data_IF_105921149418
#
_entry.id   IF_105921149418
#
_cell.length_a   1.000
_cell.length_b   1.000
_cell.length_c   1.000
_cell.angle_alpha   90.00
_cell.angle_beta   90.00
_cell.angle_gamma   90.00
#
_symmetry.space_group_name_H-M   'P 1'
#
loop_
_entity.id
_entity.type
_entity.pdbx_description
1 polymer ?
#
# COMPACT_ATOMS: atom_id res chain seq x y z
N UNK A 1 -6.13 34.62 -6.71
CA UNK A 1 -6.13 34.08 -5.38
C UNK A 1 -6.81 32.80 -5.88
N UNK A 2 -7.95 32.40 -6.15
CA UNK A 2 -8.29 31.08 -6.48
C UNK A 2 -7.21 29.93 -6.67
N UNK A 3 -6.33 30.66 -7.92
CA UNK A 3 -5.35 29.45 -8.47
C UNK A 3 -4.68 28.94 -7.72
N UNK A 4 -3.72 29.99 -6.57
CA UNK A 4 -3.39 29.25 -5.46
C UNK A 4 -3.76 28.69 -4.14
N UNK A 5 -4.96 29.12 -3.71
CA UNK A 5 -5.69 28.16 -2.91
C UNK A 5 -5.58 26.83 -3.99
N UNK A 6 -6.56 26.76 -5.26
CA UNK A 6 -6.49 25.02 -5.63
C UNK A 6 -4.63 24.47 -5.26
N UNK A 7 -3.76 25.61 -6.12
CA UNK A 7 -2.16 24.76 -5.74
C UNK A 7 -1.95 24.00 -4.28
N UNK A 8 -2.21 24.71 -3.62
CA UNK A 8 -2.09 24.62 -2.01
C UNK A 8 -3.14 23.34 -1.74
N UNK A 9 -4.22 23.27 -2.21
CA UNK A 9 -5.73 22.40 -1.92
C UNK A 9 -4.79 20.86 -2.45
N UNK A 10 -4.56 20.99 -4.08
CA UNK A 10 -3.74 19.66 -4.64
C UNK A 10 -2.63 19.15 -4.09
N UNK A 11 -1.25 20.45 -3.90
CA UNK A 11 -0.36 20.11 -2.91
C UNK A 11 -0.76 18.98 -1.80
N UNK A 12 -1.37 19.77 -0.92
CA UNK A 12 -2.31 18.19 0.26
C UNK A 12 -2.59 17.31 -0.11
N UNK A 13 -3.59 17.20 -1.00
CA UNK A 13 -3.94 15.95 -1.57
C UNK A 13 -2.97 14.89 -1.72
N UNK A 14 -1.64 15.47 -2.37
CA UNK A 14 -0.57 14.19 -2.98
C UNK A 14 -0.08 13.84 -1.86
N UNK A 15 -0.26 14.67 -0.73
CA UNK A 15 0.00 14.08 0.30
C UNK A 15 -0.61 13.00 0.98
N UNK A 16 -1.53 12.63 0.77
CA UNK A 16 -2.59 11.56 1.93
C UNK A 16 -2.04 10.26 1.80
N UNK A 17 -1.52 9.58 0.29
CA UNK A 17 -1.39 8.10 -0.07
C UNK A 17 0.22 8.00 0.78
N UNK A 18 1.12 8.90 0.74
CA UNK A 18 2.47 8.84 1.42
C UNK A 18 1.91 9.51 2.99
N UNK A 19 1.23 9.98 3.49
CA UNK A 19 0.82 10.26 4.84
C UNK A 19 0.34 8.81 5.07
N UNK A 20 -0.71 7.72 4.84
CA UNK A 20 -1.20 6.67 5.35
C UNK A 20 0.02 5.70 5.48
N UNK A 21 0.78 5.52 4.86
CA UNK A 21 2.10 4.44 4.27
C UNK A 21 2.80 5.09 5.37
N UNK A 22 3.19 6.42 5.81
CA UNK A 22 4.19 6.60 6.95
C UNK A 22 3.42 6.30 8.35
N UNK A 23 1.97 7.02 8.51
CA UNK A 23 1.36 6.73 9.70
C UNK A 23 1.44 4.96 9.76
N UNK A 24 0.71 4.24 8.76
CA UNK A 24 1.28 2.47 8.98
C UNK A 24 2.46 2.26 10.33
N UNK A 25 3.72 2.83 9.07
CA UNK A 25 4.79 2.45 9.37
C UNK A 25 5.32 2.85 11.06
N UNK A 26 4.62 3.96 11.45
CA UNK A 26 5.13 4.57 12.88
C UNK A 26 3.58 3.57 13.76
N UNK A 27 2.55 3.37 13.73
CA UNK A 27 1.70 2.63 14.69
C UNK A 27 1.74 1.61 14.44
N UNK A 28 1.99 0.72 13.95
CA UNK A 28 2.77 -0.56 13.22
C UNK A 28 3.79 -0.63 13.47
N UNK A 29 4.93 0.25 13.84
CA UNK A 29 6.22 -0.48 14.69
C UNK A 29 6.27 -0.10 16.10
N UNK A 30 5.48 0.69 16.26
CA UNK A 30 5.03 0.77 17.94
C UNK A 30 4.38 -0.44 18.60
N UNK A 31 3.41 -1.15 17.96
CA UNK A 31 2.94 -2.73 17.79
C UNK A 31 3.49 -4.08 17.90
N UNK A 32 4.71 -3.98 16.98
CA UNK A 32 5.64 -5.04 16.62
C UNK A 32 7.02 -4.67 17.57
N UNK A 33 7.05 -3.59 17.83
CA UNK A 33 7.97 -3.72 19.05
C UNK A 33 7.73 -4.25 20.28
N UNK A 34 6.57 -4.07 21.06
CA UNK A 34 6.05 -5.19 21.74
C UNK A 34 6.16 -6.05 21.45
N UNK A 35 6.74 -7.02 20.47
CA UNK A 35 6.57 -8.13 20.32
C UNK A 35 8.33 -8.66 20.08
N UNK A 36 9.19 -8.07 20.37
CA UNK A 36 10.77 -8.02 20.83
C UNK A 36 11.39 -7.65 19.20
N UNK A 37 12.61 -7.58 19.50
CA UNK A 37 13.94 -7.06 18.46
C UNK A 37 13.70 -7.79 17.53
N UNK A 38 13.68 -9.59 17.65
CA UNK A 38 13.53 -10.17 16.57
C UNK A 38 12.32 -9.83 14.87
N UNK A 39 11.73 -9.68 15.96
CA UNK A 39 9.91 -9.11 14.92
C UNK A 39 10.57 -7.29 14.85
N UNK A 40 10.75 -6.79 15.46
CA UNK A 40 11.12 -5.29 15.08
C UNK A 40 12.11 -5.10 13.74
N UNK A 41 13.38 -5.93 13.95
CA UNK A 41 14.50 -5.94 12.96
C UNK A 41 13.91 -6.75 11.81
N UNK A 42 12.67 -7.58 11.84
CA UNK A 42 12.30 -8.81 10.80
C UNK A 42 11.48 -7.55 9.50
N UNK A 43 10.52 -7.06 10.54
CA UNK A 43 9.18 -5.37 9.77
C UNK A 43 10.23 -4.60 9.37
N UNK A 44 11.26 -4.36 9.95
CA UNK A 44 11.97 -3.40 9.43
C UNK A 44 12.83 -3.09 8.28
N UNK A 45 13.64 -4.37 7.69
CA UNK A 45 13.51 -5.27 6.94
C UNK A 45 12.35 -5.28 5.17
N UNK A 46 11.96 -5.80 5.88
CA UNK A 46 10.53 -6.25 4.82
C UNK A 46 10.16 -5.16 4.61
N UNK A 47 9.54 -4.28 5.13
CA UNK A 47 8.92 -2.99 4.52
C UNK A 47 10.11 -2.11 3.65
N UNK A 48 10.77 -2.31 3.99
CA UNK A 48 11.81 -1.52 2.82
C UNK A 48 11.83 -2.22 1.44
N UNK A 49 11.88 -3.63 1.77
CA UNK A 49 11.90 -4.43 0.52
C UNK A 49 10.13 -4.01 -0.21
N UNK A 50 9.29 -3.93 0.42
CA UNK A 50 8.01 -3.55 -0.17
C UNK A 50 8.20 -2.29 -0.58
N UNK A 51 8.65 -1.32 0.27
CA UNK A 51 8.53 0.15 -0.38
C UNK A 51 9.15 -0.06 -2.35
N UNK A 52 10.17 -0.78 -2.77
CA UNK A 52 10.87 -1.29 -3.66
C UNK A 52 9.49 -1.74 -4.39
N UNK A 53 9.03 -2.57 -3.95
CA UNK A 53 7.90 -3.51 -4.65
C UNK A 53 6.95 -2.60 -5.32
N UNK A 54 6.02 -2.02 -4.30
CA UNK A 54 4.86 -0.63 -4.61
C UNK A 54 5.33 0.49 -5.33
N UNK A 55 6.84 1.00 -4.57
CA UNK A 55 6.85 2.51 -5.42
C UNK A 55 6.48 2.73 -7.06
N UNK A 56 6.62 1.54 -7.92
CA UNK A 56 6.49 1.90 -9.22
C UNK A 56 4.73 1.89 -9.71
N UNK A 57 3.91 1.10 -8.70
CA UNK A 57 2.54 1.36 -8.85
C UNK A 57 2.03 2.06 -8.44
N UNK A 58 2.94 3.05 -7.14
CA UNK A 58 2.14 4.36 -6.91
C UNK A 58 2.41 5.09 -7.88
N UNK A 59 4.15 5.45 -8.63
CA UNK A 59 4.22 6.74 -9.93
C UNK A 59 3.19 6.02 -11.05
N UNK A 60 3.00 4.90 -11.00
CA UNK A 60 2.07 4.36 -12.28
C UNK A 60 0.76 5.38 -12.20
N UNK A 61 0.15 4.63 -10.68
CA UNK A 61 -1.05 5.60 -9.93
C UNK A 61 -0.82 6.85 -10.06
N UNK A 62 0.01 7.83 -10.02
CA UNK A 62 0.28 9.09 -10.32
C UNK A 62 0.34 9.63 -11.95
N UNK A 63 0.82 8.81 -12.73
CA UNK A 63 0.44 8.94 -13.89
C UNK A 63 -0.09 8.56 -14.69
N UNK A 64 -1.22 7.83 -14.25
CA UNK A 64 -2.77 7.31 -14.79
C UNK A 64 -3.34 8.81 -14.02
N UNK A 65 -3.60 9.04 -12.68
CA UNK A 65 -4.06 10.42 -12.49
C UNK A 65 -4.02 11.77 -13.03
N UNK A 66 -2.65 11.84 -13.79
CA UNK A 66 -2.98 13.44 -15.02
C UNK A 66 -3.60 12.68 -16.26
N UNK A 67 -3.29 11.43 -16.56
CA UNK A 67 -3.82 10.95 -18.11
C UNK A 67 -5.75 11.31 -17.85
N UNK A 68 -6.08 10.72 -16.89
CA UNK A 68 -7.92 10.72 -16.20
C UNK A 68 -7.94 12.41 -16.43
N UNK A 69 -6.82 13.14 -15.43
CA UNK A 69 -7.29 14.90 -15.63
C UNK A 69 -7.53 15.06 -16.92
N UNK A 70 -6.68 15.15 -17.86
CA UNK A 70 -6.51 15.41 -19.26
C UNK A 70 -7.47 15.02 -19.60
N UNK A 71 -7.78 13.99 -19.94
CA UNK A 71 -9.37 13.38 -20.78
C UNK A 71 -10.35 13.94 -19.80
N UNK A 72 -10.91 13.89 -19.04
CA UNK A 72 -12.13 14.80 -18.11
C UNK A 72 -11.84 16.09 -18.30
N UNK A 73 -10.95 17.02 -18.62
CA UNK A 73 -10.72 18.47 -18.85
C UNK A 73 -11.33 18.32 -20.53
N UNK A 74 -10.89 17.51 -21.74
CA UNK A 74 -11.33 17.12 -23.02
C UNK A 74 -12.74 16.84 -22.88
N UNK A 75 -13.25 16.11 -22.22
CA UNK A 75 -14.51 15.63 -22.24
C UNK A 75 -14.63 14.45 -22.84
N UNK A 76 -13.39 14.06 -23.29
CA UNK A 76 -13.29 12.52 -24.05
C UNK A 76 -13.69 11.11 -22.90
N UNK A 77 -14.55 10.67 -22.67
CA UNK A 77 -14.95 9.90 -21.89
C UNK A 77 -15.00 8.30 -22.81
N UNK A 78 -14.77 8.31 -24.02
CA UNK A 78 -14.25 6.96 -24.46
C UNK A 78 -12.85 6.59 -24.22
N UNK A 79 -12.11 7.85 -24.06
CA UNK A 79 -10.69 7.62 -23.89
C UNK A 79 -9.98 7.07 -22.62
N UNK A 80 -11.42 8.01 -21.36
CA UNK A 80 -11.28 7.40 -19.80
C UNK A 80 -11.39 6.32 -19.59
N UNK A 81 -12.72 5.57 -19.80
CA UNK A 81 -12.92 4.47 -19.88
C UNK A 81 -11.96 3.20 -20.48
N UNK A 82 -11.02 3.05 -21.80
CA UNK A 82 -10.22 2.44 -22.52
C UNK A 82 -9.05 2.86 -21.24
N UNK A 83 -8.71 3.99 -21.28
CA UNK A 83 -7.29 4.09 -19.77
C UNK A 83 -7.83 3.38 -18.70
N UNK A 84 -8.86 3.87 -18.13
CA UNK A 84 -9.15 2.97 -17.00
C UNK A 84 -9.04 1.36 -17.03
N UNK A 85 -9.56 0.90 -18.30
CA UNK A 85 -9.41 -0.91 -18.42
C UNK A 85 -7.87 -1.37 -18.41
N UNK A 86 -7.08 -0.35 -19.37
CA UNK A 86 -5.98 -0.62 -19.56
C UNK A 86 -4.88 -0.34 -18.22
N UNK A 87 -5.06 0.64 -17.65
CA UNK A 87 -4.49 1.03 -16.14
C UNK A 87 -4.83 -0.35 -15.08
N UNK A 88 -6.32 -0.71 -15.17
CA UNK A 88 -6.07 -1.82 -14.03
C UNK A 88 -5.74 -3.42 -14.25
N UNK A 89 -5.36 -3.45 -15.95
CA UNK A 89 -4.89 -4.56 -16.60
C UNK A 89 -3.03 -4.47 -16.52
N UNK A 90 -2.26 -3.41 -16.67
CA UNK A 90 -1.26 -3.12 -16.78
C UNK A 90 -1.06 -3.16 -15.17
N UNK A 91 -1.80 -2.61 -14.11
CA UNK A 91 -1.34 -2.75 -12.46
C UNK A 91 -1.41 -4.22 -12.39
N UNK A 92 -2.72 -4.60 -12.40
CA UNK A 92 -2.63 -6.19 -12.20
C UNK A 92 -1.61 -7.34 -12.75
N UNK A 93 -1.47 -7.20 -13.87
CA UNK A 93 -0.09 -7.91 -14.12
C UNK A 93 1.20 -7.46 -13.22
N UNK A 94 1.89 -6.52 -13.49
CA UNK A 94 2.57 -5.59 -12.74
C UNK A 94 2.49 -6.55 -11.27
N UNK A 95 1.14 -6.22 -10.63
CA UNK A 95 1.09 -6.60 -9.48
C UNK A 95 1.66 -8.16 -9.10
N UNK A 96 1.05 -8.70 -10.22
CA UNK A 96 0.87 -10.57 -10.48
C UNK A 96 2.20 -10.90 -10.33
N UNK A 97 3.12 -10.01 -11.18
CA UNK A 97 4.65 -10.38 -11.30
C UNK A 97 5.61 -10.31 -10.26
N UNK A 98 5.45 -9.28 -9.78
CA UNK A 98 6.31 -8.95 -8.30
C UNK A 98 5.87 -9.68 -7.05
N UNK A 99 4.75 -9.94 -6.74
CA UNK A 99 3.86 -10.78 -5.90
C UNK A 99 4.82 -12.21 -6.21
N UNK A 100 4.65 -12.99 -7.35
CA UNK A 100 5.85 -14.29 -8.10
C UNK A 100 7.10 -13.68 -7.25
N UNK A 101 7.72 -12.75 -7.75
CA UNK A 101 9.55 -12.00 -7.90
C UNK A 101 9.21 -12.03 -6.10
N UNK A 102 8.80 -11.36 -5.24
CA UNK A 102 8.98 -11.31 -3.91
C UNK A 102 8.71 -12.44 -3.28
N UNK A 103 7.62 -13.62 -3.58
CA UNK A 103 7.85 -14.85 -2.72
C UNK A 103 8.49 -15.70 -2.59
N UNK A 104 9.01 -15.64 -4.14
CA UNK A 104 10.36 -16.53 -4.41
C UNK A 104 11.00 -16.42 -4.37
N UNK A 105 11.75 -15.39 -3.75
CA UNK A 105 13.14 -14.57 -3.63
C UNK A 105 12.87 -14.09 -2.32
N UNK A 106 11.89 -14.54 -1.59
CA UNK A 106 11.54 -13.73 -0.28
C UNK A 106 12.71 -13.58 0.68
N UNK A 107 13.14 -15.28 0.94
CA UNK A 107 15.06 -15.54 1.87
C UNK A 107 16.08 -13.95 1.21
N UNK A 108 16.15 -14.32 -0.03
CA UNK A 108 17.38 -13.36 -0.88
C UNK A 108 17.19 -12.53 -0.42
N UNK A 109 16.06 -11.82 -0.52
CA UNK A 109 15.45 -10.43 -0.49
C UNK A 109 16.35 -9.83 0.90
N UNK A 110 15.81 -11.02 2.11
CA UNK A 110 15.85 -10.76 3.60
C UNK A 110 17.39 -10.58 3.48
N UNK A 111 18.10 -11.38 2.81
CA UNK A 111 19.44 -11.44 3.03
C UNK A 111 20.56 -10.23 2.51
N UNK A 112 19.86 -9.14 1.78
CA UNK A 112 20.15 -7.79 1.51
C UNK A 112 20.19 -7.13 2.70
N UNK A 113 19.52 -7.17 3.56
CA UNK A 113 19.52 -6.41 4.85
C UNK A 113 19.79 -6.60 5.75
N UNK A 114 19.58 -8.19 6.42
CA UNK A 114 20.20 -8.84 7.55
C UNK A 114 21.22 -9.97 7.24
N UNK A 115 21.68 -10.32 7.50
CA UNK A 115 23.19 -11.03 8.35
C UNK A 115 22.06 -12.63 7.77
N UNK A 116 23.01 -13.39 7.09
CA UNK A 116 22.51 -14.52 6.79
C UNK A 116 22.83 -15.47 8.15
N UNK A 117 23.22 -14.95 9.35
CA UNK A 117 23.53 -16.01 10.53
C UNK A 117 22.12 -15.50 11.26
N UNK A 118 21.57 -14.73 11.05
CA UNK A 118 20.44 -13.77 11.91
C UNK A 118 18.97 -14.66 11.29
N UNK A 119 18.99 -16.16 11.50
CA UNK A 119 17.58 -16.87 10.75
C UNK A 119 16.52 -16.58 11.14
N UNK A 120 16.25 -16.51 12.69
CA UNK A 120 14.98 -16.47 13.12
C UNK A 120 14.47 -14.76 12.82
N UNK A 121 15.47 -13.54 12.66
CA UNK A 121 14.69 -12.47 11.59
C UNK A 121 14.38 -13.10 10.50
N UNK A 122 15.13 -13.76 9.86
CA UNK A 122 15.12 -13.87 8.28
C UNK A 122 13.56 -14.36 8.37
N UNK A 123 13.39 -15.51 9.04
CA UNK A 123 12.46 -16.62 9.11
C UNK A 123 10.58 -15.82 8.96
N UNK A 124 10.76 -14.85 10.11
CA UNK A 124 9.89 -13.70 10.62
C UNK A 124 9.74 -13.11 9.37
N UNK A 125 10.45 -11.95 8.83
CA UNK A 125 10.51 -11.52 7.26
C UNK A 125 10.38 -12.06 6.38
N UNK A 126 10.71 -13.46 5.82
CA UNK A 126 10.21 -13.75 4.84
C UNK A 126 8.41 -14.50 5.34
N UNK A 127 8.03 -14.96 6.66
CA UNK A 127 6.45 -14.84 6.66
C UNK A 127 5.39 -13.61 6.32
N UNK A 128 6.23 -12.50 6.41
CA UNK A 128 5.75 -11.26 6.11
C UNK A 128 5.57 -10.64 5.15
N UNK A 129 6.85 -11.20 4.39
CA UNK A 129 6.72 -10.69 2.81
C UNK A 129 5.74 -11.95 1.85
N UNK A 130 5.97 -12.86 2.33
CA UNK A 130 4.78 -14.36 1.73
C UNK A 130 3.50 -13.46 2.16
N UNK A 131 2.88 -13.05 3.24
CA UNK A 131 1.75 -12.90 3.18
C UNK A 131 1.41 -11.51 2.90
N UNK A 132 2.00 -10.35 3.00
CA UNK A 132 1.50 -9.11 2.53
C UNK A 132 2.24 -9.20 0.46
N UNK A 133 2.95 -10.00 0.43
CA UNK A 133 3.23 -9.80 -1.52
C UNK A 133 2.12 -10.75 -1.95
N UNK A 134 1.63 -11.66 -1.19
CA UNK A 134 0.17 -12.32 -1.76
C UNK A 134 -0.84 -11.18 -2.47
N UNK A 135 -0.76 -10.03 -2.31
CA UNK A 135 -2.13 -8.99 -2.06
C UNK A 135 -1.70 -8.05 -2.16
N UNK A 136 -0.55 -7.57 -3.17
CA UNK A 136 -0.33 -6.64 -3.78
C UNK A 136 -0.81 -6.30 -4.65
N UNK A 137 -2.10 -6.99 -5.85
CA UNK A 137 -2.94 -6.59 -6.43
C UNK A 137 -4.00 -5.76 -5.49
N UNK A 138 -3.87 -5.79 -4.06
CA UNK A 138 -5.05 -4.78 -3.49
C UNK A 138 -4.37 -3.37 -3.69
N UNK A 139 -3.34 -3.34 -3.23
CA UNK A 139 -2.35 -1.66 -2.83
C UNK A 139 -2.76 -1.42 -4.47
N UNK A 140 -2.16 -2.18 -5.39
CA UNK A 140 -2.27 -1.13 -6.68
C UNK A 140 -3.69 -0.79 -7.09
N UNK A 141 -4.81 -1.47 -7.07
CA UNK A 141 -6.17 -0.94 -7.27
C UNK A 141 -6.23 0.33 -6.18
N UNK A 142 -5.71 0.47 -4.92
CA UNK A 142 -5.87 1.24 -4.25
C UNK A 142 -5.28 2.39 -4.50
N UNK A 143 -4.08 1.98 -5.34
CA UNK A 143 -3.19 3.25 -5.88
C UNK A 143 -3.94 3.89 -7.33
N UNK A 144 -4.97 2.92 -8.29
CA UNK A 144 -5.45 3.84 -8.74
C UNK A 144 -6.61 4.51 -8.75
N UNK A 145 -7.48 4.19 -7.22
CA UNK A 145 -8.62 4.57 -6.91
C UNK A 145 -7.98 6.11 -6.30
N UNK A 146 -7.17 6.29 -5.58
CA UNK A 146 -6.46 7.17 -5.30
C UNK A 146 -6.24 8.49 -6.28
N UNK A 147 -5.67 7.62 -7.50
CA UNK A 147 -5.63 8.75 -8.65
C UNK A 147 -6.56 9.19 -9.39
N UNK A 148 -8.00 8.28 -9.49
CA UNK A 148 -8.83 8.28 -10.02
C UNK A 148 -9.61 9.55 -9.35
N UNK A 149 -10.03 9.84 -8.30
CA UNK A 149 -10.55 10.31 -7.79
C UNK A 149 -9.47 11.96 -7.98
N UNK A 150 -8.67 11.91 -7.15
CA UNK A 150 -7.65 12.85 -7.26
C UNK A 150 -8.03 13.73 -8.94
N UNK A 151 -8.08 12.94 -10.09
CA UNK A 151 -8.13 13.74 -11.24
C UNK A 151 -9.28 14.05 -11.52
N UNK A 152 -10.35 13.62 -10.64
CA UNK A 152 -12.06 13.88 -10.56
C UNK A 152 -12.31 14.90 -9.86
N UNK A 153 -11.33 15.46 -9.03
CA UNK A 153 -11.28 16.49 -8.34
C UNK A 153 -12.32 16.85 -7.10
N UNK A 154 -12.25 15.21 -6.37
CA UNK A 154 -12.83 14.56 -5.38
C UNK A 154 -12.05 14.13 -4.35
N UNK A 155 -11.52 15.40 -4.01
CA UNK A 155 -9.94 14.30 -3.01
C UNK A 155 -10.25 14.07 -1.65
N UNK A 156 -11.65 14.59 -1.23
CA UNK A 156 -12.07 14.61 -0.17
C UNK A 156 -12.35 12.46 0.27
N UNK A 157 -12.50 12.08 -0.92
CA UNK A 157 -13.14 10.54 -1.52
C UNK A 157 -11.59 9.90 -1.18
N UNK A 158 -10.66 10.22 -1.09
CA UNK A 158 -9.07 9.92 -1.20
C UNK A 158 -9.06 9.80 0.64
N UNK A 159 -9.20 10.93 1.13
CA UNK A 159 -9.07 11.01 2.77
C UNK A 159 -9.92 9.67 3.12
N UNK A 160 -11.56 9.63 2.84
CA UNK A 160 -12.34 8.89 3.53
C UNK A 160 -11.50 7.53 2.74
N UNK A 161 -10.75 6.92 1.98
CA UNK A 161 -10.24 5.61 1.77
C UNK A 161 -9.31 5.70 2.48
N UNK A 162 -8.12 6.46 2.93
CA UNK A 162 -7.02 6.33 3.48
C UNK A 162 -7.52 6.49 5.01
N UNK A 163 -8.54 6.65 5.64
CA UNK A 163 -8.84 7.20 7.48
C UNK A 163 -10.02 5.27 7.13
N UNK A 164 -10.88 4.40 6.33
CA UNK A 164 -10.90 3.34 6.53
C UNK A 164 -9.53 2.37 6.20
N UNK A 165 -9.26 2.49 5.06
CA UNK A 165 -7.47 1.58 4.84
C UNK A 165 -7.39 1.66 5.81
N UNK A 166 -6.80 2.71 6.78
CA UNK A 166 -5.46 2.88 7.81
C UNK A 166 -6.22 2.59 8.74
N UNK A 167 -7.30 3.17 9.45
CA UNK A 167 -7.92 2.37 10.31
C UNK A 167 -8.69 1.26 10.95
N UNK A 168 -8.98 0.46 9.55
CA UNK A 168 -8.78 -1.28 9.40
C UNK A 168 -8.11 -1.85 9.63
N UNK A 169 -6.86 -1.23 9.73
CA UNK A 169 -5.49 -2.13 9.36
C UNK A 169 -4.77 -1.95 10.79
N UNK A 170 -5.43 -0.93 11.44
CA UNK A 170 -4.57 -0.32 12.64
C UNK A 170 -6.00 -1.56 14.00
N UNK A 171 -6.69 -1.11 13.69
CA UNK A 171 -7.75 -2.07 14.28
C UNK A 171 -7.35 -3.54 14.45
N UNK A 172 -7.60 -4.29 13.55
CA UNK A 172 -7.67 -5.31 13.32
C UNK A 172 -6.21 -5.48 13.60
N UNK A 173 -4.68 -4.69 13.30
CA UNK A 173 -3.62 -5.20 14.06
C UNK A 173 -4.02 -5.65 15.59
N UNK A 174 -4.57 -4.66 16.57
CA UNK A 174 -4.44 -4.53 17.54
C UNK A 174 -5.63 -5.75 18.57
N UNK A 175 -6.56 -5.94 17.34
CA UNK A 175 -7.26 -6.98 17.76
C UNK A 175 -6.83 -8.44 17.43
N UNK A 176 -5.90 -8.65 16.61
CA UNK A 176 -5.70 -10.01 15.79
C UNK A 176 -4.92 -10.14 16.40
N UNK A 177 -3.69 -9.42 17.12
CA UNK A 177 -2.13 -9.70 17.86
C UNK A 177 -2.48 -9.90 19.25
N UNK A 178 -4.04 -9.73 20.20
CA UNK A 178 -4.60 -9.67 21.45
C UNK A 178 -4.75 -11.05 21.36
N UNK A 179 -4.80 -11.80 20.08
CA UNK A 179 -5.26 -13.16 20.07
C UNK A 179 -4.28 -14.27 20.31
N UNK A 180 -3.72 -14.85 21.60
CA UNK A 180 -1.91 -15.31 21.54
C UNK A 180 -2.19 -16.59 20.48
N UNK A 181 -3.25 -17.24 19.97
CA UNK A 181 -3.48 -18.02 19.07
C UNK A 181 -2.30 -17.45 18.01
N UNK A 182 -2.63 -16.77 17.14
CA UNK A 182 -2.89 -15.48 16.31
C UNK A 182 -1.14 -14.45 16.27
N UNK A 183 -1.08 -14.22 17.15
CA UNK A 183 0.52 -12.98 17.68
C UNK A 183 0.54 -12.36 16.61
N UNK A 184 2.18 -12.25 16.21
CA UNK A 184 2.45 -11.52 15.32
C UNK A 184 1.39 -11.26 14.03
N UNK A 185 1.62 -12.75 13.33
CA UNK A 185 0.74 -13.23 12.32
C UNK A 185 -0.42 -12.21 11.97
N UNK A 186 -1.14 -11.82 12.90
CA UNK A 186 -2.39 -10.90 13.07
C UNK A 186 -2.08 -9.80 13.02
N UNK A 187 -0.62 -8.94 12.84
CA UNK A 187 -0.50 -7.72 12.59
C UNK A 187 -0.47 -8.09 10.86
N UNK A 188 0.40 -9.14 10.76
CA UNK A 188 0.56 -8.97 9.06
C UNK A 188 -0.55 -9.33 8.29
N UNK A 189 -1.49 -9.82 8.77
CA UNK A 189 -3.06 -9.95 8.13
C UNK A 189 -4.01 -8.93 7.85
N UNK A 190 -3.87 -8.03 9.16
CA UNK A 190 -4.15 -6.79 8.88
C UNK A 190 -4.23 -5.70 8.08
N UNK A 191 -3.12 -6.03 7.39
CA UNK A 191 -2.87 -5.46 5.99
C UNK A 191 -3.45 -5.77 5.00
N UNK A 192 -3.15 -6.83 4.68
CA UNK A 192 -4.03 -7.24 3.24
C UNK A 192 -5.34 -7.14 3.38
N UNK A 193 -6.08 -7.09 4.51
CA UNK A 193 -7.54 -7.47 4.89
C UNK A 193 -8.12 -5.71 5.03
N UNK A 194 -7.38 -4.77 5.60
CA UNK A 194 -7.11 -3.29 5.22
C UNK A 194 -7.20 -2.97 3.88
N UNK A 195 -6.54 -3.37 2.90
CA UNK A 195 -6.62 -3.00 1.68
C UNK A 195 -7.57 -3.26 0.68
N UNK A 196 -8.47 -4.68 1.35
CA UNK A 196 -9.52 -5.09 0.49
C UNK A 196 -10.83 -4.38 1.21
N UNK A 197 -10.86 -3.77 2.56
CA UNK A 197 -11.84 -3.37 3.04
C UNK A 197 -11.98 -1.68 2.25
N UNK A 198 -10.63 -0.98 2.52
CA UNK A 198 -10.86 -0.01 1.69
C UNK A 198 -11.24 0.28 -0.32
N UNK A 199 -11.03 -0.75 -0.61
CA UNK A 199 -11.76 -1.17 -2.22
C UNK A 199 -12.88 -1.21 -1.73
N UNK A 200 -13.79 -1.53 -1.20
CA UNK A 200 -15.13 -1.75 -0.97
C UNK A 200 -15.95 -0.16 -0.85
N UNK A 201 -15.32 0.79 -0.20
CA UNK A 201 -15.70 1.93 0.18
C UNK A 201 -15.89 3.27 -0.41
N UNK A 202 -14.76 2.33 -1.68
CA UNK A 202 -14.43 3.69 -2.75
C UNK A 202 -15.36 3.29 -4.61
#
# INVERSE_FOLDING_TARGET
MERIQQNNFFFNVDMYPAVSHESWNTYGTGLVNSFGTVVMAAFAAAVKIDAFAYMPVQDFGNAFSTFIAQNYGAKEKKRIQQGLKAAVCISAIFCVVISVFVRIFAKQLMMIFVDAKETAIIMEGVRYLRIEGAFYIGIGWLFLLYGLYRALGRPGMSVVLTIFSLGTRVALAYVLSAVPAIGVTGIWWSVPIGWGIGRYCG
#
